data_IF_215411279213
#
_entry.id   IF_215411279213
#
_cell.length_a   1.000
_cell.length_b   1.000
_cell.length_c   1.000
_cell.angle_alpha   90.00
_cell.angle_beta   90.00
_cell.angle_gamma   90.00
#
_symmetry.space_group_name_H-M   'P 1'
#
loop_
_entity.id
_entity.type
_entity.pdbx_description
1 polymer ?
#
# COMPACT_ATOMS: atom_id res chain seq x y z
N UNK A 1 -24.73 2.69 -7.21
CA UNK A 1 -24.18 3.38 -6.01
C UNK A 1 -23.14 4.28 -6.73
N UNK A 2 -23.42 4.63 -6.50
CA UNK A 2 -22.08 6.50 -7.21
C UNK A 2 -21.50 7.00 -6.24
N UNK A 3 -20.26 6.42 -5.86
CA UNK A 3 -19.34 6.81 -5.32
C UNK A 3 -18.88 8.20 -5.74
N UNK A 4 -18.78 9.18 -5.34
CA UNK A 4 -18.63 10.91 -5.59
C UNK A 4 -17.84 11.13 -5.23
N UNK A 5 -16.18 10.95 -5.02
CA UNK A 5 -15.44 12.12 -4.19
C UNK A 5 -14.39 12.95 -4.65
N UNK A 6 -14.64 14.09 -3.96
CA UNK A 6 -14.60 15.61 -4.72
C UNK A 6 -13.16 15.77 -4.13
N UNK A 7 -12.15 14.50 -4.23
CA UNK A 7 -10.70 15.33 -3.70
C UNK A 7 -10.27 15.65 -5.69
N UNK A 8 -10.30 16.80 -5.59
CA UNK A 8 -9.90 17.50 -6.83
C UNK A 8 -8.37 17.17 -7.31
N UNK A 9 -8.12 18.00 -8.56
CA UNK A 9 -7.73 17.03 -9.62
C UNK A 9 -5.75 17.45 -9.35
N UNK A 10 -5.76 17.97 -8.14
CA UNK A 10 -4.12 18.01 -7.15
C UNK A 10 -3.76 16.65 -6.45
N UNK A 11 -4.28 16.09 -6.38
CA UNK A 11 -3.18 14.85 -5.90
C UNK A 11 -4.02 14.48 -4.45
N UNK A 12 -4.39 13.56 -3.74
CA UNK A 12 -4.10 13.24 -2.40
C UNK A 12 -3.80 11.83 -2.18
N UNK A 13 -3.65 10.82 -1.00
CA UNK A 13 -3.30 9.88 -0.30
C UNK A 13 -4.99 9.90 1.16
N UNK A 14 -5.13 8.60 0.68
CA UNK A 14 -5.72 7.79 1.75
C UNK A 14 -5.00 6.85 2.31
N UNK A 15 -4.94 6.95 4.48
CA UNK A 15 -4.64 6.27 4.82
C UNK A 15 -5.74 5.71 5.95
N UNK A 16 -5.88 4.29 5.82
CA UNK A 16 -6.92 3.77 6.65
C UNK A 16 -6.07 2.68 8.25
N UNK A 17 -6.12 2.89 8.83
CA UNK A 17 -5.13 2.21 9.97
C UNK A 17 -6.44 1.51 10.93
N UNK A 18 -6.24 0.16 11.08
CA UNK A 18 -7.46 -0.78 11.97
C UNK A 18 -6.52 -1.99 13.09
N UNK A 19 -6.76 -1.65 14.36
CA UNK A 19 -5.93 -2.41 15.28
C UNK A 19 -6.79 -3.12 15.89
N UNK A 20 -6.98 -4.40 16.46
CA UNK A 20 -7.63 -5.35 17.35
C UNK A 20 -6.44 -5.94 17.83
N UNK A 21 -7.40 -6.32 19.73
CA UNK A 21 -7.00 -7.13 20.28
C UNK A 21 -6.63 -8.64 19.98
N UNK A 22 -7.33 -9.12 19.07
CA UNK A 22 -7.50 -10.32 19.15
C UNK A 22 -6.63 -11.10 17.83
N UNK A 23 -6.05 -12.18 17.84
CA UNK A 23 -5.09 -12.26 17.14
C UNK A 23 -5.97 -13.08 15.80
N UNK A 24 -5.62 -12.78 14.47
CA UNK A 24 -6.38 -13.47 13.49
C UNK A 24 -7.59 -12.47 12.91
N UNK A 25 -7.68 -11.55 13.37
CA UNK A 25 -9.29 -10.61 13.05
C UNK A 25 -9.00 -10.11 11.43
N UNK A 26 -7.71 -9.59 10.96
CA UNK A 26 -7.83 -9.23 9.49
C UNK A 26 -6.60 -10.55 8.73
N UNK A 27 -7.03 -10.77 7.63
CA UNK A 27 -6.52 -11.75 7.07
C UNK A 27 -6.22 -11.33 5.61
N UNK A 28 -5.45 -11.65 5.18
CA UNK A 28 -4.89 -11.70 4.00
C UNK A 28 -5.83 -12.18 2.59
N UNK A 29 -7.51 -13.00 2.99
CA UNK A 29 -8.30 -13.36 2.02
C UNK A 29 -9.30 -12.30 1.94
N UNK A 30 -9.10 -11.52 3.49
CA UNK A 30 -10.08 -10.18 3.16
C UNK A 30 -9.67 -9.16 2.62
N UNK A 31 -8.35 -9.24 2.57
CA UNK A 31 -7.56 -7.79 1.87
C UNK A 31 -7.60 -8.19 0.55
N UNK A 32 -7.49 -8.98 0.08
CA UNK A 32 -7.64 -9.34 -1.13
C UNK A 32 -8.73 -9.18 -1.92
N UNK A 33 -9.72 -9.80 -1.29
CA UNK A 33 -11.02 -9.50 -1.90
C UNK A 33 -11.82 -8.16 -1.62
N UNK A 34 -11.26 -7.49 -0.42
CA UNK A 34 -11.39 -6.04 -0.72
C UNK A 34 -10.76 -5.29 -1.87
N UNK A 35 -9.33 -5.83 -2.14
CA UNK A 35 -8.75 -5.11 -3.09
C UNK A 35 -9.64 -5.25 -4.72
N UNK A 36 -9.82 -6.82 -5.07
CA UNK A 36 -10.64 -6.87 -5.90
C UNK A 36 -12.30 -6.51 -5.97
N UNK A 37 -12.87 -6.28 -5.17
CA UNK A 37 -14.22 -5.38 -5.05
C UNK A 37 -14.00 -4.21 -5.18
N UNK A 38 -12.45 -2.81 -5.28
CA UNK A 38 -12.10 -1.80 -5.97
C UNK A 38 -11.45 -1.69 -6.86
N UNK A 39 -11.51 -3.08 -7.73
CA UNK A 39 -10.66 -3.02 -9.10
C UNK A 39 -9.00 -2.65 -9.10
N UNK A 40 -8.39 -3.18 -7.23
CA UNK A 40 -7.30 -3.18 -7.22
C UNK A 40 -6.39 -4.96 -7.44
N UNK A 41 -5.60 -4.55 -8.39
CA UNK A 41 -5.27 -5.79 -8.83
C UNK A 41 -3.70 -5.83 -8.32
N UNK A 42 -4.08 -7.47 -7.12
CA UNK A 42 -2.45 -7.94 -6.42
C UNK A 42 -1.10 -7.80 -7.33
N UNK A 43 -0.25 -7.12 -7.56
CA UNK A 43 1.07 -7.52 -7.86
C UNK A 43 1.96 -8.37 -7.68
N UNK A 44 1.87 -7.78 -5.83
CA UNK A 44 3.07 -8.95 -5.44
C UNK A 44 2.40 -9.03 -3.73
N UNK A 45 3.37 -9.45 -2.90
CA UNK A 45 3.61 -9.75 -1.67
C UNK A 45 4.24 -9.94 -1.06
N UNK A 46 4.95 -9.63 0.32
CA UNK A 46 6.42 -9.43 0.38
C UNK A 46 5.87 -9.27 1.74
N UNK A 47 6.46 -10.36 2.63
CA UNK A 47 7.00 -10.95 3.70
C UNK A 47 8.40 -9.84 4.45
N UNK A 48 8.60 -9.23 5.47
CA UNK A 48 9.32 -8.98 5.92
C UNK A 48 9.61 -8.37 7.27
N UNK A 49 10.61 -8.24 7.55
CA UNK A 49 10.46 -7.43 9.34
C UNK A 49 11.32 -6.33 9.09
N UNK A 50 10.92 -5.35 10.27
CA UNK A 50 11.24 -3.93 9.97
C UNK A 50 13.02 -3.90 9.86
N UNK A 51 13.07 -4.86 11.11
CA UNK A 51 14.45 -4.85 11.54
C UNK A 51 15.43 -5.03 10.59
N UNK A 52 15.15 -5.94 9.18
CA UNK A 52 16.14 -6.29 8.32
C UNK A 52 15.39 -5.88 6.73
N UNK A 53 15.45 -4.72 6.89
CA UNK A 53 14.58 -4.35 5.54
C UNK A 53 15.27 -3.19 5.09
N UNK A 54 15.82 -3.41 4.06
CA UNK A 54 17.02 -2.80 3.30
C UNK A 54 16.57 -2.27 2.13
N UNK A 55 17.11 -0.92 1.40
CA UNK A 55 16.32 -0.85 0.13
C UNK A 55 16.52 -1.69 -1.06
N UNK A 56 16.90 -3.01 -1.51
CA UNK A 56 16.27 -3.86 -2.29
C UNK A 56 15.63 -5.21 -1.85
N UNK A 57 14.63 -5.07 -0.43
CA UNK A 57 13.57 -5.91 -0.05
C UNK A 57 12.53 -6.20 -1.07
N UNK A 58 12.28 -4.70 -1.79
CA UNK A 58 11.12 -5.26 -2.75
C UNK A 58 12.14 -4.45 -4.23
N UNK A 59 13.05 -5.51 -4.58
CA UNK A 59 13.77 -5.55 -5.81
C UNK A 59 12.66 -6.39 -6.84
N UNK A 60 11.29 -6.98 -6.38
CA UNK A 60 10.62 -7.09 -7.55
C UNK A 60 9.81 -6.11 -7.92
N UNK A 61 9.59 -4.85 -7.70
CA UNK A 61 8.76 -3.54 -8.42
C UNK A 61 9.99 -3.32 -9.10
N UNK A 62 9.95 -4.20 -10.46
CA UNK A 62 10.63 -4.24 -11.85
C UNK A 62 10.74 -2.70 -12.49
N UNK A 63 9.63 -2.26 -12.54
CA UNK A 63 9.00 -1.07 -13.21
C UNK A 63 8.85 0.35 -12.63
N UNK A 64 8.96 0.73 -11.52
CA UNK A 64 8.78 1.88 -11.19
C UNK A 64 9.33 2.67 -10.26
N UNK A 65 10.72 2.98 -10.23
CA UNK A 65 11.51 3.61 -8.62
C UNK A 65 10.56 4.83 -8.46
N UNK A 66 10.01 5.14 -8.58
CA UNK A 66 8.49 5.98 -8.06
C UNK A 66 7.41 4.92 -6.77
N UNK A 67 7.25 4.29 -6.84
CA UNK A 67 6.28 3.05 -6.74
C UNK A 67 7.49 2.79 -5.40
N UNK A 68 8.21 2.62 -5.25
CA UNK A 68 9.62 2.30 -4.49
C UNK A 68 9.93 3.33 -3.53
N UNK A 69 9.82 4.56 -4.33
CA UNK A 69 10.29 5.78 -3.17
C UNK A 69 9.10 6.02 -2.48
N UNK A 70 7.64 5.87 -3.14
CA UNK A 70 6.82 5.93 -1.90
C UNK A 70 6.53 5.09 -0.82
N UNK A 71 6.97 3.92 -0.71
CA UNK A 71 7.08 2.73 0.17
C UNK A 71 8.45 3.41 1.26
N UNK A 72 9.39 3.75 0.52
CA UNK A 72 10.61 3.94 1.41
C UNK A 72 10.57 5.09 2.03
N UNK A 73 9.81 6.53 1.19
CA UNK A 73 9.92 7.53 1.55
C UNK A 73 8.75 7.33 3.09
N UNK A 74 7.46 7.20 2.79
CA UNK A 74 6.05 7.54 3.47
C UNK A 74 5.66 6.36 4.03
N UNK A 75 5.95 5.01 3.74
CA UNK A 75 4.99 3.88 4.43
C UNK A 75 6.00 3.38 5.68
N UNK A 76 7.21 2.67 4.95
CA UNK A 76 8.06 1.91 5.72
C UNK A 76 8.55 2.32 6.86
N UNK A 77 8.45 3.82 7.08
CA UNK A 77 9.38 4.76 8.60
C UNK A 77 7.59 5.19 9.42
N UNK A 78 7.22 4.47 9.48
CA UNK A 78 5.91 4.81 9.84
C UNK A 78 5.39 3.31 10.28
N UNK A 79 6.31 2.09 10.06
CA UNK A 79 5.75 0.57 10.75
C UNK A 79 6.58 0.56 11.76
N UNK A 80 5.68 0.53 12.91
CA UNK A 80 5.81 0.36 14.28
C UNK A 80 6.45 -1.64 14.93
N UNK A 81 5.71 -2.66 14.00
CA UNK A 81 5.14 -3.98 14.29
C UNK A 81 6.35 -4.50 13.54
N UNK A 82 7.40 -5.56 13.90
CA UNK A 82 9.06 -6.19 13.83
C UNK A 82 8.44 -6.66 12.60
N UNK A 83 7.28 -7.82 12.28
CA UNK A 83 6.79 -8.77 11.51
C UNK A 83 5.38 -8.25 10.48
N UNK A 84 5.69 -7.94 9.37
CA UNK A 84 4.58 -8.29 8.65
C UNK A 84 5.12 -8.53 7.06
N UNK A 85 3.49 -8.27 6.21
CA UNK A 85 3.76 -8.77 5.35
C UNK A 85 2.82 -7.32 4.58
N UNK A 86 3.55 -7.33 3.20
CA UNK A 86 3.42 -5.94 2.07
C UNK A 86 2.11 -6.68 1.11
N UNK A 87 1.20 -6.02 1.10
CA UNK A 87 0.50 -6.25 0.03
C UNK A 87 0.77 -5.48 -1.28
N UNK A 88 1.10 -5.38 -2.57
CA UNK A 88 1.05 -4.35 -3.59
C UNK A 88 0.21 -4.71 -4.71
N UNK A 89 -0.45 -3.18 -4.98
CA UNK A 89 -1.56 -3.22 -5.83
C UNK A 89 -1.63 -2.25 -6.89
N UNK A 90 -1.86 -2.75 -8.02
CA UNK A 90 -2.36 -1.99 -9.29
C UNK A 90 -3.64 -1.09 -9.01
N UNK A 91 -3.85 -0.01 -8.46
CA UNK A 91 -4.89 0.82 -8.76
C UNK A 91 -4.93 1.67 -9.80
N UNK A 92 -6.93 1.73 -10.07
CA UNK A 92 -7.01 2.66 -11.11
C UNK A 92 -6.84 4.05 -11.24
N UNK A 93 -6.39 4.52 -10.44
CA UNK A 93 -6.01 5.87 -10.20
C UNK A 93 -4.23 6.09 -10.07
N UNK A 94 -4.22 7.03 -10.98
CA UNK A 94 -2.54 7.32 -11.50
C UNK A 94 -2.18 8.23 -10.19
N UNK A 95 -0.74 7.62 -9.67
CA UNK A 95 -0.12 8.95 -9.32
C UNK A 95 1.03 8.97 -9.57
N UNK A 96 1.19 10.16 -9.86
CA UNK A 96 2.44 11.16 -10.45
C UNK A 96 3.03 12.05 -9.74
N UNK A 97 4.35 11.98 -9.45
CA UNK A 97 5.45 12.63 -8.83
C UNK A 97 5.21 14.49 -8.80
N UNK A 98 5.82 14.81 -7.73
CA UNK A 98 5.66 16.50 -8.03
C UNK A 98 6.36 16.86 -9.05
N UNK A 99 6.24 17.94 -9.93
CA UNK A 99 6.60 17.99 -11.25
C UNK A 99 6.89 17.62 -12.31
N UNK A 100 6.09 16.71 -12.32
CA UNK A 100 5.58 14.90 -13.32
C UNK A 100 6.41 14.41 -14.27
N UNK A 101 7.54 14.08 -13.40
CA UNK A 101 8.78 13.80 -13.67
C UNK A 101 8.55 11.96 -13.80
N UNK A 102 7.86 11.64 -12.85
CA UNK A 102 7.26 9.99 -12.66
C UNK A 102 6.12 9.59 -12.65
N UNK A 103 5.56 8.36 -13.00
CA UNK A 103 4.51 7.99 -12.98
C UNK A 103 3.97 6.72 -12.86
N UNK A 104 2.75 6.66 -11.72
CA UNK A 104 2.78 5.23 -11.43
C UNK A 104 1.22 4.36 -10.89
N UNK A 105 0.64 3.52 -11.49
CA UNK A 105 -0.48 2.89 -11.11
C UNK A 105 -0.32 2.06 -9.74
N UNK A 106 0.74 1.46 -9.74
CA UNK A 106 1.25 1.16 -8.65
C UNK A 106 1.40 1.67 -7.12
N UNK A 107 0.30 2.15 -6.69
CA UNK A 107 0.14 3.17 -5.66
C UNK A 107 -1.00 2.56 -4.61
N UNK A 108 -1.50 1.30 -4.41
CA UNK A 108 -2.34 1.15 -3.74
C UNK A 108 -1.38 -0.16 -2.57
N UNK A 109 -1.48 -0.34 -1.60
CA UNK A 109 -0.49 -0.64 -0.64
C UNK A 109 -1.67 -1.13 0.97
N UNK A 110 -1.23 -2.21 1.22
CA UNK A 110 -2.16 -3.25 2.42
C UNK A 110 -0.67 -3.51 3.48
N UNK A 111 -0.76 -3.38 4.62
CA UNK A 111 0.07 -4.08 5.06
C UNK A 111 -0.31 -4.56 6.58
N UNK A 112 0.08 -5.98 6.48
CA UNK A 112 -0.88 -6.82 7.74
C UNK A 112 0.14 -7.56 8.47
N UNK A 113 0.25 -7.12 9.85
CA UNK A 113 1.20 -7.26 10.48
C UNK A 113 1.09 -9.29 10.93
N UNK A 114 2.04 -10.11 11.26
CA UNK A 114 2.52 -11.54 11.51
C UNK A 114 0.74 -11.95 12.29
N UNK A 115 0.81 -11.42 13.41
CA UNK A 115 -0.25 -11.42 13.93
C UNK A 115 -1.83 -11.50 13.61
N UNK A 116 -1.99 -10.63 12.32
CA UNK A 116 -3.16 -10.30 11.89
C UNK A 116 -4.20 -9.62 13.02
N UNK A 117 -3.52 -8.86 13.53
CA UNK A 117 -3.94 -7.62 14.62
C UNK A 117 -3.78 -6.28 14.49
N UNK A 118 -2.93 -6.07 13.16
CA UNK A 118 -2.93 -4.75 12.73
C UNK A 118 -3.59 -4.27 11.57
N UNK A 119 -3.81 -4.04 10.28
CA UNK A 119 -4.00 -3.63 9.31
C UNK A 119 -4.16 -1.96 8.95
N UNK A 120 -2.91 -2.19 7.73
CA UNK A 120 -2.84 -0.61 7.14
C UNK A 120 -3.22 -0.28 6.12
N UNK A 121 -3.94 0.26 5.27
CA UNK A 121 -4.02 0.26 4.10
C UNK A 121 -3.86 1.66 3.53
N UNK A 122 -2.86 1.77 2.02
CA UNK A 122 -2.28 3.12 1.61
C UNK A 122 -2.93 3.06 0.57
N UNK A 123 -3.50 4.52 0.04
CA UNK A 123 -3.82 4.81 -1.60
C UNK A 123 -3.21 5.58 -1.66
N UNK A 124 -2.60 6.13 -3.05
CA UNK A 124 -2.08 7.40 -3.28
C UNK A 124 -2.77 7.74 -4.73
N UNK A 125 -3.02 9.08 -4.72
CA UNK A 125 -3.60 9.52 -6.67
C UNK A 125 -3.06 10.82 -6.78
N UNK A 126 -3.26 11.08 -8.03
CA UNK A 126 -2.82 12.65 -8.32
C UNK A 126 -0.95 13.80 -8.14
N UNK A 127 -0.63 14.23 -7.99
CA UNK A 127 0.64 14.98 -7.61
C UNK A 127 1.05 14.98 -6.33
#
# INVERSE_FOLDING_TARGET
MTKSSDQGPWGGHREINWKNKSANTFTEKEIIEFADKNDWKLLDTITFSVDTLTKNSFSKLKNDDYSLDILNGSILPKLETTDNRLFIFQTTWLKVEPGNTRETFENGYAILNADGTELKVYHLWGE
#
